data_IF_408629881133
#
_entry.id   IF_408629881133
#
_cell.length_a   1.000
_cell.length_b   1.000
_cell.length_c   1.000
_cell.angle_alpha   90.00
_cell.angle_beta   90.00
_cell.angle_gamma   90.00
#
_symmetry.space_group_name_H-M   'P 1'
#
loop_
_entity.id
_entity.type
_entity.pdbx_description
1 polymer ?
#
# COMPACT_ATOMS: atom_id res chain seq x y z
N UNK A 1 -22.82 -20.50 26.70
CA UNK A 1 -21.85 -19.54 26.06
C UNK A 1 -20.75 -19.26 25.71
N UNK A 2 -19.53 -19.36 26.92
CA UNK A 2 -18.12 -18.85 26.65
C UNK A 2 -17.17 -20.15 25.86
N UNK A 3 -17.91 -21.39 25.56
CA UNK A 3 -16.93 -22.48 24.90
C UNK A 3 -16.71 -22.20 23.71
N UNK A 4 -18.13 -21.23 22.60
CA UNK A 4 -17.85 -21.07 21.63
C UNK A 4 -16.56 -20.07 21.48
N UNK A 5 -16.81 -18.97 22.18
CA UNK A 5 -15.74 -17.56 21.62
C UNK A 5 -14.31 -18.48 21.77
N UNK A 6 -13.79 -19.24 22.66
CA UNK A 6 -12.47 -20.20 22.52
C UNK A 6 -12.21 -21.09 21.78
N UNK A 7 -13.11 -21.37 20.93
CA UNK A 7 -13.02 -22.39 19.18
C UNK A 7 -12.37 -21.43 18.46
N UNK A 8 -12.89 -20.48 18.13
CA UNK A 8 -12.41 -19.10 17.35
C UNK A 8 -11.80 -18.35 17.31
N UNK A 9 -10.83 -18.10 18.65
CA UNK A 9 -10.00 -17.16 18.80
C UNK A 9 -8.49 -17.78 18.17
N UNK A 10 -7.86 -18.96 17.81
CA UNK A 10 -6.84 -19.25 16.67
C UNK A 10 -7.16 -18.89 15.59
N UNK A 11 -8.33 -18.74 14.63
CA UNK A 11 -8.82 -18.21 13.80
C UNK A 11 -8.50 -16.53 13.22
N UNK A 12 -9.44 -16.04 14.38
CA UNK A 12 -9.04 -14.63 14.39
C UNK A 12 -7.70 -14.16 14.40
N UNK A 13 -6.84 -15.28 15.71
CA UNK A 13 -5.66 -14.36 15.33
C UNK A 13 -4.78 -14.95 14.27
N UNK A 14 -5.10 -15.97 13.48
CA UNK A 14 -4.53 -15.95 11.82
C UNK A 14 -4.78 -15.49 11.01
N UNK A 15 -6.45 -14.78 10.79
CA UNK A 15 -7.06 -13.52 10.52
C UNK A 15 -5.99 -11.71 10.44
N UNK A 16 -5.77 -11.86 11.85
CA UNK A 16 -4.71 -10.54 12.44
C UNK A 16 -2.91 -10.79 11.93
N UNK A 17 -2.65 -11.53 11.79
CA UNK A 17 -1.36 -11.76 11.60
C UNK A 17 -1.42 -12.01 9.97
N UNK A 18 -2.84 -13.07 9.00
CA UNK A 18 -2.41 -12.26 7.79
C UNK A 18 -2.54 -10.98 7.27
N UNK A 19 -3.55 -9.99 8.24
CA UNK A 19 -3.38 -8.86 7.68
C UNK A 19 -2.53 -8.16 8.07
N UNK A 20 -1.59 -8.15 9.05
CA UNK A 20 -0.04 -7.65 9.32
C UNK A 20 0.57 -8.19 8.88
N UNK A 21 0.82 -9.24 8.13
CA UNK A 21 1.55 -10.16 6.82
C UNK A 21 1.57 -8.88 5.92
N UNK A 22 0.24 -8.69 5.46
CA UNK A 22 -0.04 -8.05 4.08
C UNK A 22 0.06 -6.54 4.50
N UNK A 23 0.18 -5.84 5.23
CA UNK A 23 0.91 -4.23 5.41
C UNK A 23 1.86 -4.20 5.57
N UNK A 24 3.18 -5.33 6.04
CA UNK A 24 4.79 -5.21 5.75
C UNK A 24 4.58 -5.21 4.04
N UNK A 25 4.24 -6.41 3.70
CA UNK A 25 4.15 -6.85 2.16
C UNK A 25 3.72 -6.09 0.68
N UNK A 26 2.97 -5.07 1.34
CA UNK A 26 2.22 -4.59 0.57
C UNK A 26 2.88 -3.43 -0.62
N UNK A 27 4.76 -2.68 -0.33
CA UNK A 27 5.19 -2.28 -1.12
C UNK A 27 5.77 -3.71 -1.97
N UNK A 28 5.80 -4.62 -1.88
CA UNK A 28 6.53 -6.03 -2.72
C UNK A 28 5.66 -6.46 -3.18
N UNK A 29 4.76 -5.82 -4.47
CA UNK A 29 3.93 -6.88 -4.69
C UNK A 29 4.88 -7.48 -6.08
N UNK A 30 5.14 -8.83 -5.79
CA UNK A 30 5.38 -9.45 -7.48
C UNK A 30 3.99 -9.70 -8.51
N UNK A 31 4.24 -9.62 -9.41
CA UNK A 31 3.40 -9.75 -10.54
C UNK A 31 3.11 -11.63 -11.15
N UNK A 32 2.49 -12.28 -10.66
CA UNK A 32 1.78 -13.53 -10.92
C UNK A 32 1.67 -13.33 -12.69
N UNK A 33 2.19 -13.86 -13.65
CA UNK A 33 2.27 -14.24 -14.99
C UNK A 33 1.00 -15.62 -15.56
N UNK A 34 0.28 -15.17 -15.28
CA UNK A 34 -0.72 -16.73 -15.05
C UNK A 34 -0.81 -16.93 -17.33
N UNK A 35 -1.11 -16.32 -17.56
CA UNK A 35 -1.07 -16.03 -19.33
C UNK A 35 -0.47 -15.02 -20.23
N UNK A 36 0.53 -14.76 -21.39
CA UNK A 36 0.55 -14.23 -21.87
C UNK A 36 -0.16 -13.08 -21.83
N UNK A 37 0.33 -11.67 -22.04
CA UNK A 37 -0.76 -10.30 -22.10
C UNK A 37 -1.23 -10.35 -20.60
N UNK A 38 -1.18 -11.50 -19.65
CA UNK A 38 -1.88 -10.78 -17.91
C UNK A 38 -1.00 -10.92 -16.88
N UNK A 39 -0.92 -9.68 -16.46
CA UNK A 39 -0.22 -9.53 -15.20
C UNK A 39 -0.73 -9.13 -14.05
N UNK A 40 -1.05 -10.30 -13.25
CA UNK A 40 -1.71 -9.99 -12.02
C UNK A 40 -0.57 -9.84 -10.50
N UNK A 41 -0.98 -9.02 -10.11
CA UNK A 41 0.32 -8.08 -8.96
C UNK A 41 -0.74 -9.43 -7.68
N UNK A 42 0.23 -10.34 -7.37
CA UNK A 42 -0.19 -11.13 -5.94
C UNK A 42 -1.14 -10.62 -5.25
N UNK A 43 -1.02 -9.11 -4.53
CA UNK A 43 -2.10 -8.64 -3.83
C UNK A 43 -3.63 -9.16 -4.06
N UNK A 44 -3.87 -9.00 -5.63
CA UNK A 44 -5.30 -9.12 -6.43
C UNK A 44 -5.53 -10.44 -5.88
N UNK A 45 -4.52 -11.47 -5.52
CA UNK A 45 -5.47 -13.14 -5.36
C UNK A 45 -5.24 -13.13 -3.96
N UNK A 46 -4.32 -12.54 -2.87
CA UNK A 46 -3.92 -12.83 -1.87
C UNK A 46 -5.18 -11.86 -1.00
N UNK A 47 -5.83 -10.52 -1.36
CA UNK A 47 -7.15 -9.69 -0.51
C UNK A 47 -8.46 -10.80 -0.78
N UNK A 48 -9.15 -11.29 -2.10
CA UNK A 48 -10.00 -12.32 -2.51
C UNK A 48 -10.01 -13.09 -1.32
N UNK A 49 -8.60 -13.94 -1.92
CA UNK A 49 -8.52 -14.78 -0.73
C UNK A 49 -8.96 -14.82 0.87
N UNK A 50 -8.45 -13.83 1.21
CA UNK A 50 -8.05 -13.33 2.64
C UNK A 50 -10.14 -12.51 3.11
N UNK A 51 -10.41 -11.87 2.29
CA UNK A 51 -11.61 -12.06 2.29
C UNK A 51 -12.73 -13.01 2.22
N UNK A 52 -12.58 -14.24 1.40
CA UNK A 52 -13.34 -15.51 1.99
C UNK A 52 -13.28 -16.34 2.70
N UNK A 53 -11.55 -15.67 3.35
CA UNK A 53 -11.51 -17.00 4.68
C UNK A 53 -12.14 -15.86 5.63
N UNK A 54 -12.16 -14.75 5.84
CA UNK A 54 -12.90 -13.64 6.60
C UNK A 54 -14.76 -13.89 6.16
N UNK A 55 -14.85 -14.24 5.44
CA UNK A 55 -16.45 -14.53 5.08
C UNK A 55 -17.04 -15.99 5.86
N UNK A 56 -16.21 -16.77 5.48
CA UNK A 56 -16.17 -18.14 5.97
C UNK A 56 -16.33 -18.13 7.60
N UNK A 57 -15.58 -17.18 8.19
CA UNK A 57 -15.37 -17.19 9.70
C UNK A 57 -16.80 -16.52 10.69
N UNK A 58 -17.04 -15.06 9.46
CA UNK A 58 -18.66 -14.58 10.08
C UNK A 58 -19.47 -15.33 9.77
N UNK A 59 -19.29 -16.25 8.56
CA UNK A 59 -20.99 -16.94 8.36
C UNK A 59 -21.14 -18.21 8.93
N UNK A 60 -19.65 -18.66 9.40
CA UNK A 60 -19.80 -19.83 10.14
C UNK A 60 -19.94 -18.78 12.18
N UNK A 61 -19.93 -18.35 12.43
CA UNK A 61 -20.46 -17.82 13.50
C UNK A 61 -21.60 -17.18 13.82
N UNK A 62 -22.42 -17.20 12.04
CA UNK A 62 -23.57 -16.09 12.15
C UNK A 62 -23.68 -13.97 12.53
N UNK A 63 -22.56 -14.44 12.45
CA UNK A 63 -22.53 -12.71 12.49
C UNK A 63 -22.45 -11.75 11.66
N UNK A 64 -23.01 -10.17 11.72
CA UNK A 64 -23.08 -9.07 10.43
C UNK A 64 -21.78 -9.21 9.76
N UNK A 65 -22.32 -9.42 8.02
CA UNK A 65 -21.39 -9.20 7.41
C UNK A 65 -21.05 -7.66 6.58
N UNK A 66 -21.98 -6.82 7.25
CA UNK A 66 -21.73 -5.26 7.11
C UNK A 66 -21.80 -5.01 8.61
N UNK A 67 -20.76 -3.50 8.76
CA UNK A 67 -20.85 -2.66 9.72
C UNK A 67 -21.26 -1.50 9.22
N UNK A 68 -22.16 -1.23 9.69
CA UNK A 68 -23.63 -0.02 10.14
C UNK A 68 -22.52 0.93 10.38
N UNK A 69 -21.86 1.51 9.93
CA UNK A 69 -21.26 2.65 9.82
C UNK A 69 -21.04 3.48 8.37
N UNK A 70 -20.73 5.24 8.67
CA UNK A 70 -20.71 6.30 7.36
C UNK A 70 -19.95 5.49 6.21
N UNK A 71 -18.50 5.15 6.72
CA UNK A 71 -17.62 4.74 5.72
C UNK A 71 -17.93 3.68 5.07
N UNK A 72 -18.63 3.09 5.57
CA UNK A 72 -19.01 1.44 4.90
C UNK A 72 -20.16 1.74 3.79
N UNK A 73 -20.77 2.59 4.29
CA UNK A 73 -21.81 3.62 3.56
C UNK A 73 -21.62 4.07 2.16
N UNK A 74 -20.62 4.82 2.21
CA UNK A 74 -20.03 5.59 1.23
C UNK A 74 -19.26 4.96 0.23
N UNK A 75 -18.85 3.81 1.29
CA UNK A 75 -18.05 2.86 -0.43
C UNK A 75 -18.72 1.85 -0.76
N UNK A 76 -20.03 1.56 0.00
CA UNK A 76 -21.19 0.80 -1.05
C UNK A 76 -21.78 1.56 -2.13
N UNK A 77 -21.87 3.06 -1.78
CA UNK A 77 -22.86 3.77 -2.58
C UNK A 77 -21.90 3.78 -3.55
N UNK A 78 -20.47 4.34 -3.54
CA UNK A 78 -18.86 4.50 -4.48
C UNK A 78 -19.33 3.42 -5.33
N UNK A 79 -18.65 2.07 -4.87
CA UNK A 79 -19.10 0.93 -5.99
C UNK A 79 -19.90 0.79 -6.63
N UNK A 80 -21.11 1.03 -5.63
CA UNK A 80 -22.44 1.22 -7.03
C UNK A 80 -22.22 2.23 -7.93
N UNK A 81 -21.88 3.22 -7.73
CA UNK A 81 -21.91 4.01 -8.57
C UNK A 81 -21.18 4.05 -9.54
N UNK A 82 -20.08 3.16 -9.17
CA UNK A 82 -18.76 2.50 -10.35
C UNK A 82 -19.61 1.85 -11.20
N UNK A 83 -20.03 0.79 -10.69
CA UNK A 83 -21.11 -0.06 -11.53
C UNK A 83 -21.85 0.37 -12.10
N UNK A 84 -22.84 1.54 -12.00
CA UNK A 84 -23.88 2.07 -12.94
C UNK A 84 -22.76 2.58 -13.89
N UNK A 85 -22.36 3.67 -13.26
CA UNK A 85 -20.88 3.95 -14.66
C UNK A 85 -20.40 3.10 -15.91
N UNK A 86 -20.47 2.11 -15.62
CA UNK A 86 -19.75 0.86 -16.74
C UNK A 86 -20.75 1.03 -17.66
N UNK A 87 -21.78 1.00 -17.61
CA UNK A 87 -22.71 1.04 -18.29
C UNK A 87 -23.09 1.95 -19.83
N UNK A 88 -22.45 3.33 -19.21
CA UNK A 88 -22.03 4.22 -19.82
C UNK A 88 -20.76 4.12 -20.55
N UNK A 89 -20.11 3.63 -20.46
CA UNK A 89 -18.61 3.09 -21.15
C UNK A 89 -18.55 2.81 -22.14
N UNK A 90 -18.01 3.32 -23.38
CA UNK A 90 -17.86 3.29 -25.01
C UNK A 90 -17.37 1.84 -24.98
N UNK A 91 -15.94 1.82 -23.96
CA UNK A 91 -15.16 0.54 -24.11
C UNK A 91 -15.56 -0.27 -22.58
N UNK A 92 -16.64 -1.12 -23.03
CA UNK A 92 -17.19 -2.32 -22.45
C UNK A 92 -15.66 -2.94 -21.61
N UNK A 93 -15.13 -3.51 -22.26
CA UNK A 93 -14.11 -4.60 -21.87
C UNK A 93 -12.91 -3.65 -20.56
N UNK A 94 -12.44 -2.44 -20.98
CA UNK A 94 -12.15 -1.57 -20.31
C UNK A 94 -12.26 -1.23 -18.77
N UNK A 95 -13.59 -1.42 -19.06
CA UNK A 95 -14.66 -0.77 -17.81
C UNK A 95 -14.83 -1.61 -17.24
N UNK A 96 -15.04 -2.95 -17.41
CA UNK A 96 -14.90 -4.37 -16.68
C UNK A 96 -13.42 -4.62 -16.28
N UNK A 97 -12.52 -4.29 -16.48
CA UNK A 97 -11.28 -4.84 -16.25
C UNK A 97 -10.91 -3.98 -14.90
N UNK A 98 -12.05 -2.09 -14.69
CA UNK A 98 -11.35 -1.23 -14.01
C UNK A 98 -12.34 -1.92 -13.07
N UNK A 99 -13.27 -2.16 -12.52
CA UNK A 99 -14.41 -2.92 -11.96
C UNK A 99 -14.07 -3.85 -11.20
N UNK A 100 -13.36 -5.07 -11.69
CA UNK A 100 -12.68 -6.25 -11.12
C UNK A 100 -11.58 -5.51 -10.04
N UNK A 101 -10.85 -4.73 -10.66
CA UNK A 101 -9.62 -4.60 -10.11
C UNK A 101 -10.41 -3.30 -8.56
N UNK A 102 -11.21 -3.04 -8.72
CA UNK A 102 -12.00 -2.34 -7.68
C UNK A 102 -12.60 -3.18 -6.37
N UNK A 103 -13.10 -3.97 -7.29
CA UNK A 103 -13.70 -5.08 -6.40
C UNK A 103 -12.49 -6.41 -5.62
N UNK A 104 -11.72 -6.32 -6.59
CA UNK A 104 -10.25 -6.76 -5.98
C UNK A 104 -9.71 -6.28 -4.56
N UNK A 105 -9.78 -4.96 -4.15
CA UNK A 105 -9.05 -4.31 -3.52
C UNK A 105 -10.16 -3.68 -2.61
N UNK A 106 -11.52 -3.05 -2.62
CA UNK A 106 -12.33 -2.58 -1.90
C UNK A 106 -12.88 -3.71 -0.41
N UNK A 107 -12.76 -5.43 -1.07
CA UNK A 107 -12.95 -6.43 0.59
C UNK A 107 -11.65 -5.44 1.77
N UNK A 108 -10.64 -5.50 1.46
CA UNK A 108 -9.57 -5.16 2.46
C UNK A 108 -9.85 -4.34 3.57
N UNK A 109 -11.34 -3.36 2.90
CA UNK A 109 -11.81 -2.48 4.13
C UNK A 109 -12.46 -3.29 5.44
N UNK A 110 -13.58 -4.13 4.43
CA UNK A 110 -14.81 -4.49 5.93
C UNK A 110 -13.56 -5.73 6.66
N UNK A 111 -12.26 -6.45 5.89
CA UNK A 111 -11.36 -7.36 6.80
C UNK A 111 -10.89 -6.34 7.58
N UNK A 112 -10.52 -5.20 7.22
CA UNK A 112 -9.74 -4.24 8.81
C UNK A 112 -10.70 -3.69 9.22
N UNK A 113 -11.84 -3.29 9.08
CA UNK A 113 -12.67 -2.57 10.43
C UNK A 113 -12.83 -3.72 11.24
N UNK A 114 -13.23 -4.96 10.72
CA UNK A 114 -13.46 -6.39 11.37
C UNK A 114 -11.97 -6.71 12.74
N UNK A 115 -11.16 -6.09 12.07
CA UNK A 115 -9.99 -6.47 12.94
C UNK A 115 -9.90 -5.32 14.16
N UNK A 116 -10.31 -4.32 13.13
CA UNK A 116 -9.58 -2.80 14.26
C UNK A 116 -10.65 -2.86 15.14
N UNK A 117 -10.36 -3.67 16.35
CA UNK A 117 -11.05 -3.52 17.80
C UNK A 117 -10.20 -2.72 18.62
N UNK A 118 -9.16 -2.42 18.97
CA UNK A 118 -8.79 -1.48 19.47
C UNK A 118 -7.33 -0.62 19.24
N UNK A 119 -7.01 0.69 20.41
CA UNK A 119 -5.62 0.92 19.91
C UNK A 119 -4.41 0.48 19.64
N UNK A 120 -4.29 -0.90 20.26
CA UNK A 120 -2.75 -1.14 20.30
C UNK A 120 -3.38 -1.78 18.86
N UNK A 121 -4.22 -2.54 18.49
CA UNK A 121 -4.29 -3.19 17.11
C UNK A 121 -3.77 -2.15 16.04
N UNK A 122 -4.48 -0.83 16.03
CA UNK A 122 -4.05 0.30 15.27
C UNK A 122 -2.75 0.70 14.93
N UNK A 123 -1.96 0.30 16.52
CA UNK A 123 -0.72 1.44 16.66
C UNK A 123 0.04 0.03 15.87
N UNK A 124 -0.22 -1.47 15.92
CA UNK A 124 0.81 -2.63 15.76
C UNK A 124 0.62 -2.33 13.97
N UNK A 125 -0.90 -1.84 13.33
CA UNK A 125 -0.80 -2.08 11.63
C UNK A 125 -0.51 -0.92 10.84
N UNK A 126 -0.77 0.30 11.60
CA UNK A 126 0.92 1.16 11.24
C UNK A 126 1.88 1.29 11.72
N UNK A 127 2.45 0.63 12.60
CA UNK A 127 4.00 0.06 13.16
C UNK A 127 4.38 -1.10 11.55
N UNK A 128 3.50 -1.98 11.37
CA UNK A 128 3.96 -2.95 10.17
C UNK A 128 3.90 -2.22 8.23
N UNK A 129 2.71 -1.29 8.67
CA UNK A 129 2.98 -0.56 7.06
C UNK A 129 4.58 0.29 7.14
N UNK A 130 4.82 1.19 8.19
CA UNK A 130 5.93 1.96 8.63
C UNK A 130 7.06 1.28 8.20
N UNK A 131 7.34 -0.24 9.25
CA UNK A 131 8.28 -0.72 8.69
C UNK A 131 8.51 -1.85 7.41
N UNK A 132 7.26 -1.93 6.76
CA UNK A 132 7.15 -2.45 5.20
C UNK A 132 8.05 -1.03 4.09
N UNK A 133 7.39 0.18 4.45
CA UNK A 133 7.57 1.48 4.22
C UNK A 133 9.20 1.91 4.23
N UNK A 134 9.40 1.44 5.29
CA UNK A 134 11.28 1.83 5.63
C UNK A 134 12.52 0.89 4.80
N UNK A 135 11.69 -0.09 5.01
CA UNK A 135 12.28 -1.44 4.05
C UNK A 135 12.59 -0.75 2.58
N UNK A 136 11.63 -0.89 1.85
CA UNK A 136 11.36 -0.50 0.79
C UNK A 136 12.12 1.40 0.29
N UNK A 137 12.17 2.17 1.46
CA UNK A 137 12.99 3.27 1.09
C UNK A 137 14.37 3.23 1.35
N UNK A 138 15.11 2.45 2.03
CA UNK A 138 15.93 1.98 2.22
C UNK A 138 16.74 1.08 1.11
N UNK A 139 16.09 0.52 0.32
CA UNK A 139 16.21 0.08 -1.52
C UNK A 139 16.30 0.82 -2.03
N UNK A 140 15.59 1.84 -2.30
CA UNK A 140 15.25 2.98 -3.03
C UNK A 140 16.49 4.23 -3.00
N UNK A 141 16.80 4.24 -1.65
CA UNK A 141 18.00 4.96 -1.22
C UNK A 141 19.29 4.30 -2.20
N UNK A 142 19.62 3.04 -2.08
CA UNK A 142 20.40 2.02 -2.33
C UNK A 142 20.43 2.09 -3.68
N UNK A 143 19.45 2.09 -4.34
CA UNK A 143 19.25 1.78 -5.66
C UNK A 143 19.78 3.24 -6.32
N UNK A 144 19.54 4.76 -5.40
CA UNK A 144 19.41 5.82 -6.11
C UNK A 144 21.34 6.15 -5.59
N UNK A 145 21.62 5.53 -4.48
CA UNK A 145 23.01 5.84 -4.58
C UNK A 145 24.15 5.32 -5.83
N UNK A 146 23.92 3.72 -6.04
CA UNK A 146 24.29 2.57 -6.67
C UNK A 146 24.64 3.29 -8.32
N UNK A 147 23.57 4.60 -8.96
CA UNK A 147 24.01 5.09 -9.95
C UNK A 147 25.08 6.03 -9.99
N UNK A 148 25.97 6.76 -9.15
CA UNK A 148 27.08 6.92 -8.82
C UNK A 148 28.36 5.99 -9.03
N UNK A 149 27.97 5.14 -8.75
CA UNK A 149 29.26 3.95 -8.20
C UNK A 149 29.55 2.60 -9.47
N UNK A 150 28.14 2.88 -10.23
CA UNK A 150 27.91 1.76 -11.47
C UNK A 150 27.86 2.81 -12.87
N UNK A 151 27.45 3.87 -12.58
CA UNK A 151 26.64 4.67 -13.83
C UNK A 151 25.23 4.51 -13.76
N UNK A 152 24.29 5.47 -14.47
CA UNK A 152 22.95 5.54 -15.00
C UNK A 152 22.56 3.93 -15.71
N UNK A 153 23.11 3.82 -16.61
CA UNK A 153 23.11 2.76 -17.54
C UNK A 153 23.36 1.17 -17.06
N UNK A 154 24.14 1.53 -15.98
CA UNK A 154 23.77 -0.12 -15.41
C UNK A 154 23.02 -0.12 -14.52
N UNK A 155 22.72 0.61 -13.96
CA UNK A 155 21.71 0.10 -13.03
C UNK A 155 20.22 0.06 -13.46
N UNK A 156 19.83 1.17 -14.54
CA UNK A 156 19.10 0.86 -15.46
C UNK A 156 18.91 -0.33 -16.00
N UNK A 157 19.99 -0.84 -16.77
CA UNK A 157 19.99 -1.99 -17.59
C UNK A 157 19.51 -3.02 -16.14
N UNK A 158 20.12 -3.10 -14.89
CA UNK A 158 19.97 -3.82 -14.27
C UNK A 158 18.36 -4.03 -13.37
N UNK A 159 17.62 -2.96 -13.56
CA UNK A 159 15.87 -2.74 -12.79
C UNK A 159 15.40 -3.28 -14.07
N UNK A 160 15.81 -2.58 -15.16
CA UNK A 160 14.56 -3.30 -16.68
C UNK A 160 14.58 -4.38 -16.55
N UNK A 161 15.63 -5.31 -16.53
CA UNK A 161 16.04 -6.87 -17.18
C UNK A 161 15.67 -7.63 -15.36
N UNK A 162 15.85 -7.31 -14.36
CA UNK A 162 15.50 -7.97 -13.05
C UNK A 162 14.49 -8.12 -12.08
N UNK A 163 14.90 -6.30 -12.41
CA UNK A 163 13.69 -5.74 -11.03
C UNK A 163 12.50 -6.12 -11.62
N UNK A 164 11.71 -4.81 -12.89
CA UNK A 164 10.83 -4.38 -13.25
C UNK A 164 9.83 -5.57 -13.41
N UNK A 165 10.71 -6.68 -14.47
CA UNK A 165 9.69 -7.94 -14.73
C UNK A 165 8.89 -8.93 -13.94
N UNK A 166 9.58 -8.76 -12.69
CA UNK A 166 9.29 -9.67 -11.71
C UNK A 166 8.32 -8.94 -11.10
N UNK A 167 8.43 -8.01 -10.71
CA UNK A 167 7.53 -6.96 -9.43
C UNK A 167 6.18 -6.90 -10.37
N UNK A 168 6.61 -6.38 -11.62
CA UNK A 168 5.18 -5.55 -12.19
C UNK A 168 4.71 -6.69 -13.43
N UNK A 169 5.24 -7.55 -14.00
CA UNK A 169 5.01 -8.22 -14.79
C UNK A 169 5.92 -7.89 -15.90
N UNK A 170 5.60 -9.22 -17.04
CA UNK A 170 6.04 -9.19 -18.26
C UNK A 170 5.63 -7.92 -19.24
N UNK A 171 4.55 -7.75 -19.57
CA UNK A 171 3.84 -6.70 -20.51
C UNK A 171 3.56 -5.79 -19.64
N UNK A 172 2.99 -5.54 -18.75
CA UNK A 172 3.31 -4.05 -18.16
C UNK A 172 4.80 -3.23 -17.84
N UNK A 173 5.35 -4.37 -17.86
CA UNK A 173 6.99 -3.71 -17.60
C UNK A 173 7.57 -3.51 -19.14
N UNK A 174 6.82 -3.96 -20.26
CA UNK A 174 7.22 -3.24 -21.32
C UNK A 174 6.64 -1.73 -22.28
N UNK A 175 5.15 -1.90 -21.15
CA UNK A 175 4.68 -0.51 -21.35
C UNK A 175 5.61 0.50 -20.43
N UNK A 176 5.99 0.45 -19.02
CA UNK A 176 6.76 1.17 -18.58
C UNK A 176 8.40 1.21 -19.52
N UNK A 177 8.71 0.41 -19.94
CA UNK A 177 10.45 1.03 -20.25
C UNK A 177 9.97 1.41 -21.27
N UNK A 178 9.15 1.09 -22.15
CA UNK A 178 8.67 2.31 -23.53
C UNK A 178 8.33 3.81 -22.88
N UNK A 179 8.02 3.91 -21.68
CA UNK A 179 7.56 5.41 -21.77
C UNK A 179 8.39 5.75 -20.25
N UNK A 180 9.59 5.95 -20.05
CA UNK A 180 10.77 5.37 -18.86
C UNK A 180 10.31 7.10 -18.20
N UNK A 181 9.66 6.95 -16.83
CA UNK A 181 9.70 8.59 -16.26
C UNK A 181 10.66 8.18 -15.03
N UNK A 182 11.57 7.26 -15.19
CA UNK A 182 12.83 7.10 -14.28
C UNK A 182 13.64 7.99 -14.02
N UNK A 183 14.12 8.79 -15.22
CA UNK A 183 15.46 9.54 -15.54
C UNK A 183 14.41 11.22 -15.09
N UNK A 184 15.12 11.98 -14.46
CA UNK A 184 15.23 13.56 -14.18
C UNK A 184 16.47 14.12 -14.62
N UNK A 185 16.45 15.24 -16.08
CA UNK A 185 17.24 16.21 -15.76
C UNK A 185 17.23 17.51 -14.96
N UNK A 186 17.98 17.62 -14.38
CA UNK A 186 18.31 19.05 -13.32
C UNK A 186 19.54 19.61 -13.78
N UNK A 187 19.39 20.77 -14.04
CA UNK A 187 20.30 22.07 -14.23
C UNK A 187 21.53 21.30 -15.83
N UNK A 188 21.02 20.53 -16.42
CA UNK A 188 21.40 20.19 -17.83
C UNK A 188 22.26 18.51 -17.32
N UNK A 189 22.20 18.24 -16.13
CA UNK A 189 22.50 16.61 -15.25
C UNK A 189 21.86 15.46 -15.55
N UNK A 190 21.67 14.64 -16.03
CA UNK A 190 20.41 13.46 -15.91
C UNK A 190 20.60 12.96 -14.50
N UNK A 191 19.95 12.56 -14.14
CA UNK A 191 20.07 11.61 -12.88
C UNK A 191 18.71 10.57 -12.97
N UNK A 192 19.32 9.36 -12.54
CA UNK A 192 18.07 8.45 -12.32
C UNK A 192 17.06 8.69 -10.93
N UNK A 193 15.66 8.71 -11.04
CA UNK A 193 15.39 8.98 -9.68
C UNK A 193 15.12 7.56 -8.79
N UNK A 194 14.73 7.78 -7.75
CA UNK A 194 14.48 6.33 -6.63
C UNK A 194 12.89 6.01 -7.17
N UNK A 195 13.28 4.63 -7.65
CA UNK A 195 11.94 3.82 -8.06
C UNK A 195 12.13 2.52 -7.02
N UNK A 196 13.14 2.31 -6.66
CA UNK A 196 13.19 0.81 -5.99
C UNK A 196 12.23 -0.28 -6.67
N UNK A 197 11.17 -1.04 -6.17
CA UNK A 197 10.43 -2.06 -7.02
C UNK A 197 8.77 -1.29 -7.58
N UNK A 198 8.51 -0.35 -7.49
CA UNK A 198 7.42 0.49 -7.91
C UNK A 198 7.55 0.62 -9.88
N UNK A 199 6.70 0.79 -10.41
CA UNK A 199 6.73 1.25 -12.00
C UNK A 199 6.93 2.67 -11.95
N UNK A 200 7.09 3.63 -11.56
CA UNK A 200 7.89 5.10 -11.82
C UNK A 200 7.60 5.53 -10.18
N UNK A 201 8.52 6.30 -10.47
CA UNK A 201 8.56 7.13 -8.92
C UNK A 201 7.60 7.82 -8.08
N UNK A 202 6.51 8.09 -9.09
CA UNK A 202 5.75 8.79 -9.17
C UNK A 202 5.02 7.95 -8.20
N UNK A 203 4.65 6.69 -8.50
CA UNK A 203 3.42 5.98 -7.46
C UNK A 203 4.14 5.30 -6.22
N UNK A 204 5.38 5.69 -6.08
CA UNK A 204 6.81 5.09 -5.29
C UNK A 204 6.65 6.58 -4.31
N UNK A 205 6.81 7.67 -4.84
CA UNK A 205 6.44 9.37 -3.82
C UNK A 205 4.93 9.21 -2.96
N UNK A 206 4.24 8.62 -3.76
CA UNK A 206 2.49 9.01 -3.54
C UNK A 206 2.53 7.61 -2.18
N UNK A 207 2.97 6.75 -2.24
CA UNK A 207 3.43 5.48 -0.97
C UNK A 207 3.89 5.92 0.12
N UNK A 208 4.62 6.82 -0.14
CA UNK A 208 5.76 7.07 1.01
C UNK A 208 5.05 8.49 1.85
N UNK A 209 4.30 9.40 0.33
CA UNK A 209 3.84 10.40 1.00
C UNK A 209 2.45 9.90 1.89
N UNK A 210 1.83 9.09 1.70
CA UNK A 210 0.57 8.45 2.63
C UNK A 210 1.24 8.17 4.19
N UNK A 211 1.85 7.24 3.97
CA UNK A 211 2.82 6.39 5.23
C UNK A 211 3.68 7.71 6.17
N UNK A 212 4.39 8.07 5.97
CA UNK A 212 5.11 9.58 6.37
C UNK A 212 4.38 10.14 7.78
N UNK A 213 3.07 10.15 7.64
CA UNK A 213 2.50 11.16 8.62
C UNK A 213 2.00 10.40 9.69
N UNK A 214 1.44 9.07 9.43
CA UNK A 214 1.83 7.50 10.28
C UNK A 214 3.20 7.49 11.21
N UNK A 215 4.15 7.55 10.27
CA UNK A 215 5.48 7.19 11.13
C UNK A 215 5.51 8.36 11.74
N UNK A 216 5.32 9.57 11.85
CA UNK A 216 5.59 10.51 12.19
C UNK A 216 4.52 10.32 13.91
N UNK A 217 3.48 9.94 13.49
CA UNK A 217 2.69 9.60 14.83
C UNK A 217 2.92 8.65 15.68
N UNK A 218 3.18 7.89 15.19
CA UNK A 218 3.98 6.90 15.82
C UNK A 218 5.10 7.01 16.27
N UNK A 219 5.80 7.68 16.28
CA UNK A 219 6.98 8.31 16.70
C UNK A 219 7.15 9.46 17.81
N UNK A 220 5.77 10.61 17.86
CA UNK A 220 5.68 10.91 19.16
C UNK A 220 4.82 10.40 20.14
N UNK A 221 3.95 9.27 19.52
CA UNK A 221 3.12 8.72 20.49
C UNK A 221 3.57 7.63 21.53
N UNK A 222 4.87 6.79 20.66
CA UNK A 222 5.71 5.89 21.62
C UNK A 222 6.99 6.41 22.59
N UNK A 223 6.88 6.28 23.60
CA UNK A 223 7.50 7.01 24.45
C UNK A 223 9.28 6.19 24.53
N UNK A 224 8.91 4.97 24.37
CA UNK A 224 10.30 3.72 24.41
C UNK A 224 10.71 3.81 22.60
N UNK A 225 9.99 3.93 21.51
CA UNK A 225 10.36 3.46 20.85
C UNK A 225 10.19 4.58 19.19
N UNK A 226 10.71 5.68 20.21
CA UNK A 226 10.53 7.11 19.57
C UNK A 226 11.67 7.13 18.52
N UNK A 227 12.63 6.55 18.89
CA UNK A 227 14.05 6.72 17.90
C UNK A 227 14.27 6.13 16.91
N UNK A 228 13.65 4.87 16.85
CA UNK A 228 13.40 4.27 15.56
C UNK A 228 12.09 4.90 14.71
N UNK A 229 11.15 5.18 14.78
CA UNK A 229 9.75 5.73 13.91
C UNK A 229 10.41 7.12 13.47
N UNK A 230 11.19 7.41 14.40
CA UNK A 230 11.70 8.94 14.29
C UNK A 230 12.66 8.89 12.90
N UNK A 231 13.68 7.64 12.87
CA UNK A 231 14.34 7.81 12.11
C UNK A 231 13.93 7.03 10.76
N UNK A 232 12.96 5.99 10.70
CA UNK A 232 11.99 5.48 9.67
C UNK A 232 11.22 6.80 9.27
N UNK A 233 11.16 7.29 10.15
CA UNK A 233 10.43 9.04 9.01
C UNK A 233 11.57 9.84 8.06
N UNK A 234 12.87 10.05 8.94
CA UNK A 234 13.69 10.81 8.25
C UNK A 234 13.60 10.04 6.96
N UNK A 235 14.51 8.43 7.15
CA UNK A 235 14.66 7.81 5.63
C UNK A 235 13.52 7.85 4.79
N UNK A 236 12.36 7.89 4.94
CA UNK A 236 11.25 7.73 4.40
C UNK A 236 11.06 8.89 3.48
N UNK A 237 11.30 10.65 4.09
CA UNK A 237 11.35 11.72 3.64
C UNK A 237 12.40 11.50 2.86
N UNK A 238 13.61 11.37 3.21
CA UNK A 238 14.82 11.20 2.16
C UNK A 238 14.34 10.59 0.98
N UNK A 239 14.02 9.38 0.53
CA UNK A 239 13.36 8.48 0.10
C UNK A 239 12.50 9.26 -1.28
N UNK A 240 11.61 9.99 -0.54
CA UNK A 240 10.70 10.46 -0.91
C UNK A 240 10.86 11.61 -1.80
N UNK A 241 11.95 12.42 -1.33
CA UNK A 241 12.73 13.74 -1.76
C UNK A 241 13.68 13.26 -2.85
N UNK A 242 14.23 12.16 -3.28
CA UNK A 242 14.68 11.07 -4.12
C UNK A 242 14.10 10.68 -5.20
N UNK A 243 12.97 10.59 -4.79
CA UNK A 243 11.81 10.72 -5.95
C UNK A 243 11.95 11.33 -7.00
N UNK A 244 12.53 13.05 -7.13
CA UNK A 244 11.81 14.32 -7.58
C UNK A 244 10.99 14.26 -8.08
N UNK A 245 9.61 13.67 -7.36
CA UNK A 245 7.74 14.14 -7.94
C UNK A 245 7.77 15.07 -6.68
N UNK A 246 6.96 16.39 -7.82
CA UNK A 246 6.09 17.28 -7.26
C UNK A 246 4.96 16.75 -6.69
N UNK A 247 4.12 15.79 -7.66
CA UNK A 247 3.08 14.83 -7.21
C UNK A 247 3.17 14.30 -6.05
N UNK A 248 4.13 14.27 -5.40
CA UNK A 248 4.39 13.45 -4.06
C UNK A 248 3.71 14.37 -2.92
N UNK A 249 4.36 15.79 -2.81
CA UNK A 249 3.92 16.63 -1.66
C UNK A 249 2.49 16.37 -1.92
N UNK A 250 1.53 16.55 -2.62
CA UNK A 250 -0.14 16.74 -2.72
C UNK A 250 -0.26 15.16 -1.51
N UNK A 251 0.00 14.09 -1.81
CA UNK A 251 -0.60 13.34 -0.95
C UNK A 251 0.06 13.43 0.61
N UNK A 252 1.75 13.98 0.54
CA UNK A 252 2.17 14.54 2.16
C UNK A 252 1.35 15.34 2.48
N UNK A 253 0.67 16.40 1.61
CA UNK A 253 0.43 17.81 2.69
C UNK A 253 -1.25 16.68 3.05
N UNK A 254 -1.97 16.19 2.19
CA UNK A 254 -3.35 15.81 2.26
C UNK A 254 -3.46 14.67 3.19
N UNK A 255 -2.07 13.63 3.67
CA UNK A 255 -1.90 12.61 4.75
C UNK A 255 -1.75 13.49 5.72
N UNK A 256 -0.98 14.56 5.67
CA UNK A 256 -0.60 15.16 6.96
C UNK A 256 -1.65 15.88 7.91
N UNK A 257 -2.46 16.43 6.66
CA UNK A 257 -4.03 17.04 7.79
C UNK A 257 -4.33 15.97 8.09
N UNK A 258 -4.60 15.29 7.67
CA UNK A 258 -5.65 13.89 8.04
C UNK A 258 -5.45 13.06 9.02
N UNK A 259 -4.03 13.13 9.45
CA UNK A 259 -3.17 12.48 10.48
C UNK A 259 -2.76 12.90 11.63
N UNK A 260 -2.02 14.11 11.11
CA UNK A 260 -1.39 14.58 12.08
C UNK A 260 -2.27 15.18 13.22
N UNK A 261 -3.35 15.80 12.83
CA UNK A 261 -4.27 16.31 14.19
C UNK A 261 -4.75 15.31 15.04
N UNK A 262 -4.59 13.86 14.99
CA UNK A 262 -5.02 12.18 15.70
C UNK A 262 -3.51 12.40 16.73
N UNK A 263 -2.45 13.17 16.66
CA UNK A 263 -1.42 12.79 17.45
C UNK A 263 -1.74 13.85 18.23
N UNK A 264 -2.85 14.90 18.80
CA UNK A 264 -3.06 15.78 19.68
C UNK A 264 -3.52 14.84 21.09
N UNK A 265 -2.77 15.13 22.06
CA UNK A 265 -3.78 14.32 23.55
C UNK A 265 -5.18 14.28 23.43
N UNK A 266 -5.83 15.28 23.23
CA UNK A 266 -7.13 15.46 22.90
C UNK A 266 -7.58 14.87 21.87
N UNK A 267 -7.36 14.33 21.12
CA UNK A 267 -7.45 13.28 19.74
C UNK A 267 -7.95 11.94 19.81
N UNK A 268 -6.44 12.00 20.74
CA UNK A 268 -5.83 10.72 20.64
C UNK A 268 -6.89 9.68 22.43
N UNK A 269 -7.57 10.39 22.85
CA UNK A 269 -8.19 10.33 24.58
C UNK A 269 -9.72 9.61 23.70
N UNK A 270 -10.23 10.60 22.17
CA UNK A 270 -11.94 9.97 21.84
C UNK A 270 -11.46 9.03 20.51
N UNK A 271 -10.22 8.54 20.41
CA UNK A 271 -9.78 7.32 19.27
C UNK A 271 -9.32 6.15 19.84
#
# INVERSE_FOLDING_TARGET
MFSKIRKYQPMENILYFSLLFFCLFLPFQFALNPAPGFDLAIVRVFIPLLFAFWLFLRIKRKETLIINDRITKLIIAFLFLSLISTIFSQNYFWSLRKILFLFSIAPIYLISVSVFKDKNSFKLIAATLSIGATLLAIIGIIQFISQFIFGIDAVYAFLAKNITPFFIGNTFSKAVLAYPSWLVNSQGTTYMRAVAVFPDPHMLSYYFGLIIPWTIMLAINSKNKFGWFFYSAVILITADILTFTRGGYIALIAASITILPLVNKYTAIKI
#
